data_IF_331205918829
#
_entry.id   IF_331205918829
#
_cell.length_a   1.000
_cell.length_b   1.000
_cell.length_c   1.000
_cell.angle_alpha   90.00
_cell.angle_beta   90.00
_cell.angle_gamma   90.00
#
_symmetry.space_group_name_H-M   'P 1'
#
loop_
_entity.id
_entity.type
_entity.pdbx_description
1 polymer ?
#
# COMPACT_ATOMS: atom_id res chain seq x y z
N UNK A 1 -16.86 44.99 -17.40
CA UNK A 1 -17.35 43.46 -17.78
C UNK A 1 -17.22 42.65 -17.60
N UNK A 2 -17.86 41.49 -17.35
CA UNK A 2 -18.54 40.45 -16.29
C UNK A 2 -17.83 39.47 -17.28
N UNK A 3 -17.63 38.09 -16.26
CA UNK A 3 -17.09 36.78 -16.63
C UNK A 3 -16.54 36.12 -15.95
N UNK A 4 -15.89 35.59 -14.56
CA UNK A 4 -16.77 34.46 -14.08
C UNK A 4 -16.37 33.61 -14.81
N UNK A 5 -15.85 32.44 -13.80
CA UNK A 5 -15.34 31.34 -13.90
C UNK A 5 -15.30 30.80 -12.87
N UNK A 6 -16.12 30.51 -12.26
CA UNK A 6 -16.44 29.58 -10.90
C UNK A 6 -16.84 28.19 -11.32
N UNK A 7 -16.21 27.20 -11.26
CA UNK A 7 -16.58 25.55 -11.66
C UNK A 7 -15.89 24.50 -9.98
N UNK A 8 -16.84 24.17 -9.42
CA UNK A 8 -16.86 23.09 -8.34
C UNK A 8 -16.09 22.81 -7.41
N UNK A 9 -16.15 23.95 -6.51
CA UNK A 9 -15.95 23.39 -5.17
C UNK A 9 -16.56 23.30 -3.91
N UNK A 10 -17.97 23.23 -4.30
CA UNK A 10 -18.89 23.07 -3.34
C UNK A 10 -19.87 22.19 -3.75
N UNK A 11 -20.26 20.73 -3.39
CA UNK A 11 -21.35 19.65 -3.15
C UNK A 11 -21.03 18.62 -2.68
N UNK A 12 -20.99 18.59 -1.35
CA UNK A 12 -21.08 17.20 -0.85
C UNK A 12 -21.06 17.67 0.80
N UNK A 13 -21.18 18.88 1.17
CA UNK A 13 -21.03 19.29 2.91
C UNK A 13 -22.06 19.79 3.34
N UNK A 14 -23.64 19.32 3.44
CA UNK A 14 -25.19 20.23 4.15
C UNK A 14 -25.72 19.03 4.10
N UNK A 15 -25.96 18.09 4.83
CA UNK A 15 -26.95 16.95 5.05
C UNK A 15 -26.76 15.83 6.50
N UNK A 16 -25.79 16.45 7.36
CA UNK A 16 -25.70 15.53 7.98
C UNK A 16 -26.20 16.07 9.35
N UNK A 17 -27.24 16.13 9.28
CA UNK A 17 -28.33 16.21 10.89
C UNK A 17 -27.88 15.29 11.96
N UNK A 18 -27.18 16.16 13.18
CA UNK A 18 -27.45 15.90 14.24
C UNK A 18 -27.41 14.03 14.41
N UNK A 19 -27.50 12.88 14.22
CA UNK A 19 -27.62 11.73 14.71
C UNK A 19 -26.57 10.75 15.08
N UNK A 20 -25.13 11.60 14.94
CA UNK A 20 -24.05 10.50 14.53
C UNK A 20 -22.93 11.09 15.52
N UNK A 21 -22.90 10.37 16.62
CA UNK A 21 -21.23 10.15 17.34
C UNK A 21 -21.43 8.87 17.78
N UNK A 22 -22.10 7.67 18.46
CA UNK A 22 -22.00 7.15 18.73
C UNK A 22 -22.96 5.44 18.45
N UNK A 23 -23.28 5.54 17.55
CA UNK A 23 -24.36 4.18 16.88
C UNK A 23 -23.19 3.48 16.36
N UNK A 24 -22.80 2.27 16.99
CA UNK A 24 -22.33 0.77 16.55
C UNK A 24 -23.16 0.23 15.65
N UNK A 25 -22.83 -0.47 15.05
CA UNK A 25 -23.71 -1.65 14.37
C UNK A 25 -23.30 -2.44 15.11
N UNK A 26 -24.72 -3.17 15.35
CA UNK A 26 -24.03 -5.24 15.58
C UNK A 26 -23.20 -5.90 14.64
N UNK A 27 -22.41 -6.66 14.98
CA UNK A 27 -21.25 -7.12 14.49
C UNK A 27 -21.77 -8.00 13.26
N UNK A 28 -22.88 -8.40 12.76
CA UNK A 28 -23.59 -8.96 11.93
C UNK A 28 -24.01 -7.95 11.08
N UNK A 29 -23.81 -6.51 11.09
CA UNK A 29 -24.08 -5.79 10.69
C UNK A 29 -23.02 -4.86 10.39
N UNK A 30 -22.31 -5.32 10.32
CA UNK A 30 -20.86 -4.25 9.82
C UNK A 30 -21.04 -4.06 8.61
N UNK A 31 -20.50 -2.76 7.54
CA UNK A 31 -20.16 -2.68 6.44
C UNK A 31 -18.82 -3.29 5.73
N UNK A 32 -18.80 -3.97 4.86
CA UNK A 32 -17.24 -4.75 4.11
C UNK A 32 -17.01 -4.00 3.14
N UNK A 33 -15.93 -3.28 2.92
CA UNK A 33 -15.60 -2.44 0.89
C UNK A 33 -14.50 -3.57 1.01
N UNK A 34 -14.45 -4.01 -0.25
CA UNK A 34 -12.95 -4.39 -0.37
C UNK A 34 -12.18 -3.62 -1.54
N UNK A 35 -10.59 -3.27 -1.49
CA UNK A 35 -10.62 -2.88 -2.42
C UNK A 35 -9.00 -3.52 -3.11
N UNK A 36 -8.31 -2.77 -3.69
CA UNK A 36 -7.52 -3.08 -4.44
C UNK A 36 -6.52 -2.13 -4.95
N UNK A 37 -5.19 -2.11 -4.69
CA UNK A 37 -4.00 -1.15 -5.36
C UNK A 37 -3.17 -1.80 -6.38
N UNK A 38 -2.92 -1.21 -7.53
CA UNK A 38 -2.21 -1.83 -8.67
C UNK A 38 -1.74 -1.09 -9.00
N UNK A 39 -0.86 -1.14 -10.38
CA UNK A 39 0.00 -0.47 -10.73
C UNK A 39 1.44 0.31 -10.00
N UNK A 40 1.98 -0.64 -8.98
CA UNK A 40 3.36 -0.63 -8.09
C UNK A 40 4.34 -0.95 -9.97
N UNK A 41 5.45 -0.10 -9.66
CA UNK A 41 6.35 -0.81 -10.66
C UNK A 41 7.63 -1.36 -9.84
N UNK A 42 7.56 -0.78 -9.00
CA UNK A 42 8.94 -1.07 -8.16
C UNK A 42 8.63 -1.43 -6.41
N UNK A 43 9.03 -2.16 -5.73
CA UNK A 43 9.19 -2.31 -4.06
C UNK A 43 9.92 -1.87 -3.00
N UNK A 44 9.02 -1.25 -2.46
CA UNK A 44 10.49 -0.46 -1.03
C UNK A 44 11.11 -2.61 -0.29
N UNK A 45 11.94 -2.22 -0.02
CA UNK A 45 12.88 -3.35 0.74
C UNK A 45 11.71 -3.88 1.75
N UNK A 46 11.15 -2.76 2.44
CA UNK A 46 10.51 -3.23 3.95
C UNK A 46 8.82 -3.97 3.60
N UNK A 47 8.65 -4.19 1.54
CA UNK A 47 7.63 -4.86 1.03
C UNK A 47 8.03 -6.20 1.10
N UNK A 48 9.47 -6.47 1.02
CA UNK A 48 10.12 -7.78 0.35
C UNK A 48 10.84 -8.40 1.65
N UNK A 49 10.99 -9.89 1.47
CA UNK A 49 11.33 -10.30 3.05
C UNK A 49 13.10 -11.07 2.26
N UNK A 50 13.87 -10.94 2.76
CA UNK A 50 15.06 -11.65 2.81
C UNK A 50 15.26 -12.62 3.08
N UNK A 51 16.20 -13.40 2.77
CA UNK A 51 16.82 -14.99 3.61
C UNK A 51 17.97 -14.33 4.38
N UNK A 52 18.44 -15.03 5.49
CA UNK A 52 19.25 -15.19 6.83
C UNK A 52 20.03 -13.94 6.63
N UNK A 53 21.26 -14.22 5.76
CA UNK A 53 22.05 -13.16 5.52
C UNK A 53 21.81 -12.00 4.86
N UNK A 54 20.58 -11.79 4.32
CA UNK A 54 20.14 -10.33 3.53
C UNK A 54 20.11 -9.14 4.52
N UNK A 55 19.09 -9.37 6.28
CA UNK A 55 19.00 -8.15 6.55
C UNK A 55 20.47 -7.64 6.87
N UNK A 56 21.70 -8.65 7.11
CA UNK A 56 23.20 -7.82 7.65
C UNK A 56 23.37 -6.98 6.48
N UNK A 57 22.97 -7.10 5.50
CA UNK A 57 23.23 -6.03 3.86
C UNK A 57 22.09 -4.77 4.31
N UNK A 58 21.07 -5.52 4.20
CA UNK A 58 20.01 -4.18 3.88
C UNK A 58 19.22 -4.40 4.66
N UNK A 59 19.57 -3.93 6.29
CA UNK A 59 18.94 -3.53 7.53
C UNK A 59 17.32 -3.43 7.33
N UNK A 60 16.88 -2.88 6.24
CA UNK A 60 15.44 -2.43 6.19
C UNK A 60 14.63 -3.18 5.48
N UNK A 61 15.47 -4.49 5.23
CA UNK A 61 14.58 -5.67 4.69
C UNK A 61 13.87 -6.28 5.23
N UNK A 62 12.58 -6.69 5.12
CA UNK A 62 12.00 -7.74 6.08
C UNK A 62 12.32 -8.90 6.69
N UNK A 63 12.32 -9.78 7.66
CA UNK A 63 13.09 -10.53 8.18
C UNK A 63 12.58 -12.28 7.20
N UNK A 64 11.29 -12.02 7.44
CA UNK A 64 10.46 -12.99 7.29
C UNK A 64 9.03 -12.30 6.37
N UNK A 65 8.25 -12.96 5.48
CA UNK A 65 7.06 -13.17 5.28
C UNK A 65 5.89 -12.07 6.23
N UNK A 66 5.66 -12.80 7.04
CA UNK A 66 4.91 -11.99 8.30
C UNK A 66 5.05 -10.44 8.42
N UNK A 67 6.72 -10.28 8.74
CA UNK A 67 6.94 -9.09 8.97
C UNK A 67 7.03 -7.87 7.86
N UNK A 68 6.80 -8.40 7.08
CA UNK A 68 6.61 -7.68 5.15
C UNK A 68 5.37 -7.13 4.97
N UNK A 69 4.37 -8.77 5.25
CA UNK A 69 3.08 -8.39 5.29
C UNK A 69 2.16 -7.53 6.44
N UNK A 70 2.80 -7.51 7.48
CA UNK A 70 2.93 -6.55 8.55
C UNK A 70 3.11 -5.12 8.55
N UNK A 71 4.11 -4.53 8.19
CA UNK A 71 4.74 -3.95 7.42
C UNK A 71 3.63 -2.93 6.14
N UNK A 72 3.04 -3.91 5.56
CA UNK A 72 2.10 -3.30 4.60
C UNK A 72 0.55 -2.83 5.53
N UNK A 73 -0.17 -4.01 5.79
CA UNK A 73 -1.00 -3.93 6.86
C UNK A 73 -0.65 -2.39 7.52
N UNK A 74 0.15 -1.83 8.00
CA UNK A 74 0.11 -1.12 9.18
C UNK A 74 0.51 0.26 8.27
N UNK A 75 0.89 0.65 7.07
CA UNK A 75 0.93 1.35 6.19
C UNK A 75 -0.23 2.19 5.97
N UNK A 76 -0.90 0.76 5.12
CA UNK A 76 -2.69 0.91 4.72
C UNK A 76 -3.48 1.78 5.53
N UNK A 77 -3.03 0.79 6.71
CA UNK A 77 -4.22 0.75 8.27
C UNK A 77 -4.16 2.84 8.40
N UNK A 78 -2.73 2.99 8.72
CA UNK A 78 -2.20 4.53 8.90
C UNK A 78 -2.50 5.36 8.19
N UNK A 79 -2.03 4.98 7.18
CA UNK A 79 -2.70 6.11 5.73
C UNK A 79 -3.97 6.33 5.96
N UNK A 80 -4.60 5.12 6.11
CA UNK A 80 -6.61 4.98 5.79
C UNK A 80 -7.35 5.98 6.99
N UNK A 81 -6.48 5.96 7.96
CA UNK A 81 -7.01 6.57 9.40
C UNK A 81 -6.45 7.80 9.39
N UNK A 82 -5.10 8.18 9.02
CA UNK A 82 -4.89 9.56 8.78
C UNK A 82 -5.65 10.48 7.94
N UNK A 83 -6.11 9.81 6.87
CA UNK A 83 -7.21 10.53 5.85
C UNK A 83 -8.37 10.92 5.99
N UNK A 84 -9.06 9.70 6.88
CA UNK A 84 -10.46 9.86 7.86
C UNK A 84 -10.34 11.08 8.42
N UNK A 85 -8.94 10.83 9.80
CA UNK A 85 -8.94 12.14 10.91
C UNK A 85 -8.93 13.60 10.27
N UNK A 86 -7.88 13.54 8.97
CA UNK A 86 -8.02 15.01 8.15
C UNK A 86 -9.92 15.81 7.81
N UNK A 87 -10.01 14.18 7.59
CA UNK A 87 -12.02 14.77 6.80
C UNK A 87 -12.30 15.25 8.18
N UNK A 88 -12.08 14.07 8.91
CA UNK A 88 -13.15 14.83 10.40
C UNK A 88 -13.11 16.14 10.53
N UNK A 89 -11.97 16.34 10.77
CA UNK A 89 -11.55 17.96 10.88
C UNK A 89 -11.53 18.80 10.57
N UNK A 90 -11.43 18.54 8.60
CA UNK A 90 -12.14 19.33 8.14
C UNK A 90 -14.11 19.63 7.77
N UNK A 91 -14.38 18.50 8.30
CA UNK A 91 -15.99 18.44 8.60
C UNK A 91 -16.23 19.18 9.97
N UNK A 92 -15.06 19.63 10.88
CA UNK A 92 -15.40 20.35 12.43
C UNK A 92 -15.84 19.45 12.99
N UNK A 93 -15.65 18.18 13.18
CA UNK A 93 -15.71 17.06 14.50
C UNK A 93 -14.91 17.32 15.21
N UNK A 94 -15.29 16.70 16.38
CA UNK A 94 -14.58 17.24 17.70
C UNK A 94 -13.58 15.99 17.44
N UNK A 95 -12.25 15.95 17.73
CA UNK A 95 -11.26 14.56 18.17
C UNK A 95 -12.26 13.83 18.42
N UNK A 96 -12.74 13.58 19.89
CA UNK A 96 -13.08 12.10 20.45
C UNK A 96 -13.99 12.05 19.79
N UNK A 97 -15.09 12.61 18.98
CA UNK A 97 -15.65 12.04 18.36
C UNK A 97 -15.15 11.13 16.87
N UNK A 98 -13.78 12.07 16.15
CA UNK A 98 -13.30 11.29 15.10
C UNK A 98 -12.45 9.55 15.57
N UNK A 99 -11.90 10.32 16.98
CA UNK A 99 -11.54 8.62 17.53
C UNK A 99 -12.30 7.52 17.73
N UNK A 100 -13.40 7.85 18.57
CA UNK A 100 -14.49 6.67 18.08
C UNK A 100 -14.84 6.21 17.38
N UNK A 101 -15.40 7.19 16.10
CA UNK A 101 -15.42 6.65 14.56
C UNK A 101 -14.44 5.76 14.34
N UNK A 102 -13.17 6.06 14.19
CA UNK A 102 -12.01 5.35 13.52
C UNK A 102 -11.58 4.30 14.26
N UNK A 103 -11.60 4.43 15.57
CA UNK A 103 -12.23 3.06 16.42
C UNK A 103 -12.57 1.84 16.60
N UNK A 104 -14.05 1.86 15.31
CA UNK A 104 -14.82 0.75 14.78
C UNK A 104 -14.12 0.62 13.39
N UNK A 105 -13.43 1.25 12.66
CA UNK A 105 -13.04 0.63 11.46
C UNK A 105 -11.80 -0.40 11.24
N UNK A 106 -11.92 -1.12 11.05
CA UNK A 106 -10.42 -2.07 10.97
C UNK A 106 -10.45 -2.32 9.44
N UNK A 107 -8.77 -2.48 9.05
CA UNK A 107 -8.55 -2.70 7.90
C UNK A 107 -8.06 -3.97 8.10
N UNK A 108 -8.41 -5.04 6.97
CA UNK A 108 -7.62 -6.24 6.56
C UNK A 108 -6.59 -6.17 5.22
N UNK A 109 -5.38 -6.47 5.13
CA UNK A 109 -4.61 -6.31 3.86
C UNK A 109 -4.07 -7.60 3.19
N UNK A 110 -4.55 -7.87 2.32
CA UNK A 110 -3.52 -9.48 1.92
C UNK A 110 -2.70 -9.24 0.77
N UNK A 111 -1.18 -8.98 1.09
CA UNK A 111 -0.47 -8.94 0.15
C UNK A 111 0.73 -10.38 0.01
N UNK A 112 1.28 -10.04 -0.72
CA UNK A 112 2.13 -11.67 -1.28
C UNK A 112 3.35 -10.99 -1.59
N UNK A 113 4.31 -10.92 -0.45
CA UNK A 113 5.51 -10.27 -0.41
C UNK A 113 6.45 -11.34 -1.26
N UNK A 114 7.75 -10.54 -1.98
CA UNK A 114 8.41 -11.47 -2.40
C UNK A 114 9.49 -11.78 -1.61
N UNK A 115 10.20 -12.56 -1.97
CA UNK A 115 10.95 -13.53 -1.28
C UNK A 115 12.44 -13.49 -1.88
N UNK A 116 13.51 -12.75 -1.25
CA UNK A 116 15.15 -12.51 -2.28
C UNK A 116 16.15 -13.44 -0.82
N UNK A 117 16.51 -13.99 -1.96
CA UNK A 117 17.53 -15.30 -1.22
C UNK A 117 18.69 -14.46 -1.43
N UNK A 118 18.89 -13.64 -2.33
CA UNK A 118 20.19 -12.72 -2.59
C UNK A 118 20.05 -11.54 -2.45
N UNK A 119 20.41 -10.56 -2.73
CA UNK A 119 20.90 -9.39 -3.04
C UNK A 119 21.80 -8.41 -3.69
N UNK A 120 21.42 -7.48 -4.99
CA UNK A 120 22.93 -7.35 -5.32
C UNK A 120 22.65 -5.73 -5.35
N UNK A 121 23.66 -4.74 -5.31
CA UNK A 121 23.29 -3.45 -5.18
C UNK A 121 23.56 -2.90 -6.84
N UNK A 122 22.84 -2.52 -7.42
CA UNK A 122 22.65 -2.18 -8.70
C UNK A 122 23.12 -3.51 -10.13
N UNK A 123 23.69 -2.93 -11.07
CA UNK A 123 23.95 -3.54 -12.12
C UNK A 123 25.65 -4.29 -11.99
N UNK A 124 26.25 -3.08 -11.45
CA UNK A 124 27.65 -3.51 -11.26
C UNK A 124 27.76 -4.49 -9.92
N UNK A 125 27.01 -5.20 -9.59
CA UNK A 125 27.50 -6.27 -8.71
C UNK A 125 27.14 -7.39 -9.12
N UNK A 126 26.56 -7.62 -10.83
CA UNK A 126 26.40 -9.14 -11.63
C UNK A 126 27.25 -9.71 -11.22
N UNK A 127 28.43 -9.11 -11.24
CA UNK A 127 29.65 -10.19 -11.12
C UNK A 127 29.52 -11.48 -9.91
N UNK A 128 29.03 -11.54 -8.85
CA UNK A 128 29.20 -12.24 -7.29
C UNK A 128 27.91 -13.22 -7.35
N UNK A 129 27.10 -13.25 -8.16
CA UNK A 129 25.67 -14.17 -8.40
C UNK A 129 26.51 -15.77 -7.31
N UNK A 130 25.98 -15.96 -6.95
CA UNK A 130 26.06 -17.36 -6.22
C UNK A 130 24.31 -18.51 -7.53
N UNK A 131 25.29 -18.71 -8.33
CA UNK A 131 24.47 -19.23 -9.23
C UNK A 131 23.23 -20.04 -8.51
N UNK A 132 23.87 -20.73 -7.37
CA UNK A 132 22.87 -22.17 -6.83
C UNK A 132 21.36 -21.60 -6.25
N UNK A 133 21.63 -19.78 -6.07
CA UNK A 133 20.16 -19.44 -5.54
C UNK A 133 19.12 -19.16 -6.83
N UNK A 134 17.91 -19.55 -6.67
CA UNK A 134 17.09 -19.45 -7.30
C UNK A 134 16.39 -17.58 -7.58
N UNK A 135 15.95 -16.88 -6.81
CA UNK A 135 15.68 -15.36 -6.55
C UNK A 135 16.39 -14.91 -6.14
N UNK A 136 17.37 -14.09 -7.14
CA UNK A 136 18.65 -13.00 -6.46
C UNK A 136 17.39 -11.19 -7.14
N UNK A 137 17.58 -10.47 -5.68
CA UNK A 137 16.64 -9.04 -5.96
C UNK A 137 17.90 -8.12 -6.28
N UNK A 138 17.42 -7.11 -7.26
CA UNK A 138 18.09 -6.25 -7.37
C UNK A 138 17.93 -4.92 -6.67
N UNK A 139 18.58 -4.45 -5.71
CA UNK A 139 18.62 -3.20 -4.93
C UNK A 139 19.24 -2.22 -5.68
N UNK A 140 18.33 -1.19 -5.73
CA UNK A 140 18.77 0.41 -6.46
C UNK A 140 18.47 1.23 -5.33
N UNK A 141 19.83 1.56 -4.58
CA UNK A 141 18.93 2.72 -2.92
C UNK A 141 18.09 1.87 -2.20
N UNK A 142 16.78 2.03 -1.63
CA UNK A 142 16.00 1.57 -0.88
C UNK A 142 14.90 0.63 -1.13
N UNK A 143 14.99 0.32 -2.68
CA UNK A 143 13.97 -0.47 -3.71
C UNK A 143 14.43 -1.56 -4.38
N UNK A 144 13.55 -2.51 -4.81
CA UNK A 144 13.76 -3.81 -5.35
C UNK A 144 13.07 -3.29 -6.60
N UNK A 145 13.84 -3.17 -7.70
CA UNK A 145 14.02 -2.79 -8.78
C UNK A 145 13.10 -3.91 -10.19
N UNK A 146 14.03 -5.14 -9.54
CA UNK A 146 13.86 -6.64 -10.40
C UNK A 146 14.24 -7.66 -10.04
N UNK A 147 13.87 -8.78 -10.46
CA UNK A 147 14.51 -9.88 -10.60
C UNK A 147 15.86 -10.51 -11.24
N UNK A 148 16.24 -11.34 -10.94
CA UNK A 148 17.23 -11.63 -11.30
C UNK A 148 17.23 -13.31 -11.70
N UNK A 149 17.21 -13.79 -12.30
CA UNK A 149 16.98 -15.36 -12.38
C UNK A 149 18.12 -15.74 -13.35
N UNK A 150 18.44 -17.19 -12.50
CA UNK A 150 19.02 -18.12 -12.99
C UNK A 150 19.65 -18.33 -14.45
N UNK A 151 20.58 -17.95 -15.07
CA UNK A 151 20.71 -18.03 -16.54
C UNK A 151 20.25 -19.88 -17.17
N UNK A 152 19.76 -20.12 -17.85
CA UNK A 152 19.58 -21.60 -17.97
C UNK A 152 20.87 -22.09 -18.67
N UNK A 153 22.13 -21.16 -18.70
CA UNK A 153 23.32 -22.00 -19.61
C UNK A 153 24.35 -21.65 -18.28
N UNK A 154 24.74 -22.87 -17.91
CA UNK A 154 25.94 -23.39 -16.21
C UNK A 154 26.77 -22.63 -16.75
N UNK A 155 27.64 -21.82 -17.87
CA UNK A 155 28.75 -21.04 -18.24
C UNK A 155 28.47 -20.03 -18.16
N UNK A 156 27.53 -19.56 -18.36
CA UNK A 156 27.18 -18.01 -17.93
C UNK A 156 26.87 -17.40 -16.26
N UNK A 157 27.62 -17.17 -15.56
CA UNK A 157 28.06 -16.50 -14.37
C UNK A 157 27.58 -15.12 -14.21
N UNK A 158 26.24 -15.62 -13.39
CA UNK A 158 25.71 -13.92 -12.96
C UNK A 158 24.73 -13.74 -13.99
N UNK A 159 24.02 -12.48 -13.23
CA UNK A 159 22.88 -11.99 -14.23
C UNK A 159 23.47 -11.14 -15.11
N UNK A 160 23.59 -11.50 -16.42
CA UNK A 160 24.25 -10.66 -17.60
C UNK A 160 22.89 -9.44 -17.76
N UNK A 161 23.31 -8.06 -18.43
CA UNK A 161 22.25 -7.97 -18.99
C UNK A 161 21.17 -8.22 -19.99
N UNK A 162 20.45 -8.67 -19.61
CA UNK A 162 19.21 -9.31 -20.67
C UNK A 162 18.34 -10.24 -19.45
N UNK A 163 19.50 -10.78 -18.38
CA UNK A 163 18.35 -12.05 -17.27
C UNK A 163 17.76 -11.38 -16.29
N UNK A 164 17.73 -9.95 -16.46
CA UNK A 164 16.85 -9.11 -15.31
C UNK A 164 15.03 -9.58 -15.84
N UNK A 165 14.50 -10.17 -14.77
CA UNK A 165 12.83 -10.68 -15.66
C UNK A 165 12.53 -9.14 -14.50
N UNK A 166 10.79 -8.61 -14.69
CA UNK A 166 10.70 -8.30 -14.14
C UNK A 166 9.80 -8.99 -12.95
N UNK A 167 8.88 -7.96 -12.09
CA UNK A 167 8.64 -8.37 -10.89
C UNK A 167 7.50 -8.58 -11.29
N UNK A 168 7.01 -10.17 -10.32
CA UNK A 168 5.34 -10.29 -11.25
C UNK A 168 4.47 -9.48 -10.40
N UNK A 169 3.46 -9.84 -10.83
CA UNK A 169 2.46 -8.72 -11.08
C UNK A 169 1.83 -9.07 -9.79
N UNK A 170 1.89 -10.01 -8.88
CA UNK A 170 1.22 -10.60 -7.82
C UNK A 170 1.92 -10.10 -6.37
N UNK A 171 3.31 -9.40 -6.52
CA UNK A 171 3.94 -8.64 -5.75
C UNK A 171 3.86 -7.33 -5.87
N UNK A 172 2.74 -7.20 -6.42
CA UNK A 172 2.67 -5.48 -7.02
C UNK A 172 1.59 -4.85 -6.78
N UNK A 173 0.67 -6.03 -6.40
CA UNK A 173 -0.44 -5.68 -5.82
C UNK A 173 -0.84 -5.76 -4.36
N UNK A 174 -1.65 -4.96 -3.87
CA UNK A 174 -2.21 -4.98 -2.18
C UNK A 174 -3.63 -4.92 -2.51
N UNK A 175 -4.20 -5.99 -1.86
CA UNK A 175 -5.71 -5.91 -1.91
C UNK A 175 -6.17 -5.75 -0.76
N UNK A 176 -7.43 -6.23 0.21
CA UNK A 176 -8.00 -6.19 1.48
C UNK A 176 -8.90 -5.54 1.27
N UNK A 177 -9.44 -5.64 2.82
CA UNK A 177 -10.78 -5.57 2.78
C UNK A 177 -11.25 -4.20 4.34
N UNK A 178 -11.71 -2.87 3.88
CA UNK A 178 -12.49 -2.27 5.44
C UNK A 178 -13.73 -2.73 6.01
N UNK A 179 -13.77 -3.13 7.15
CA UNK A 179 -14.53 -3.06 7.75
C UNK A 179 -15.27 -2.15 8.66
N UNK A 180 -16.35 -1.73 8.75
CA UNK A 180 -16.66 -0.50 9.49
C UNK A 180 -18.04 -1.01 10.05
N UNK A 181 -18.73 -0.89 12.00
CA UNK A 181 -19.21 -0.79 12.60
C UNK A 181 -19.68 0.44 12.50
N UNK A 182 -19.49 1.29 12.15
CA UNK A 182 -19.85 2.83 12.70
C UNK A 182 -21.40 2.96 11.68
N UNK A 183 -22.15 3.77 11.93
CA UNK A 183 -23.34 3.73 10.90
C UNK A 183 -22.90 4.94 9.76
N UNK A 184 -22.18 5.96 10.32
CA UNK A 184 -22.13 6.82 8.95
C UNK A 184 -21.17 6.03 7.79
N UNK A 185 -20.61 5.47 8.46
CA UNK A 185 -19.61 5.00 6.98
C UNK A 185 -19.73 4.28 6.29
N UNK A 186 -21.36 3.24 7.43
CA UNK A 186 -21.24 1.73 6.60
C UNK A 186 -22.07 2.23 5.88
N UNK A 187 -22.53 3.45 5.77
CA UNK A 187 -23.68 4.03 4.55
C UNK A 187 -23.11 4.80 3.40
N UNK A 188 -21.53 4.96 3.50
CA UNK A 188 -21.39 5.58 2.49
C UNK A 188 -20.96 5.11 1.32
N UNK A 189 -21.34 5.62 -0.01
CA UNK A 189 -21.23 4.78 -1.09
C UNK A 189 -19.47 4.62 -1.63
N UNK A 190 -19.58 3.71 -2.91
CA UNK A 190 -18.57 3.20 -2.96
C UNK A 190 -17.49 4.30 -3.63
N UNK A 191 -17.83 5.20 -4.16
CA UNK A 191 -17.29 6.50 -4.45
C UNK A 191 -16.59 7.36 -3.26
N UNK A 192 -17.74 7.30 -2.03
CA UNK A 192 -17.10 7.99 -0.93
C UNK A 192 -15.65 7.52 -0.71
N UNK A 193 -15.74 6.09 -0.35
CA UNK A 193 -14.59 5.32 -0.13
C UNK A 193 -13.57 4.85 -0.96
N UNK A 194 -13.61 5.23 -2.37
CA UNK A 194 -12.87 5.16 -3.23
C UNK A 194 -12.17 6.58 -3.17
N UNK A 195 -12.75 8.18 -3.11
CA UNK A 195 -12.33 8.95 -2.74
C UNK A 195 -11.30 9.36 -1.38
N UNK A 196 -11.36 8.32 -0.18
CA UNK A 196 -10.67 8.42 0.54
C UNK A 196 -9.44 7.38 0.29
N UNK A 197 -9.62 6.21 -0.56
CA UNK A 197 -8.48 5.44 -0.41
C UNK A 197 -7.73 6.07 -1.48
N UNK A 198 -8.22 7.00 -2.84
CA UNK A 198 -7.40 7.73 -3.52
C UNK A 198 -6.56 8.59 -3.18
N UNK A 199 -7.02 9.26 -2.13
CA UNK A 199 -6.42 10.20 -0.84
C UNK A 199 -4.87 9.50 -0.04
N UNK A 200 -5.69 7.99 0.75
CA UNK A 200 -4.33 7.85 0.98
C UNK A 200 -3.63 7.22 0.21
N UNK A 201 -3.98 6.81 -0.85
CA UNK A 201 -2.53 6.48 -1.78
C UNK A 201 -1.82 7.28 -2.28
N UNK A 202 -2.28 8.82 -2.63
CA UNK A 202 -1.28 9.86 -2.44
C UNK A 202 -0.57 10.16 -1.44
N UNK A 203 -1.43 10.22 -0.23
CA UNK A 203 -0.65 10.00 1.15
C UNK A 203 1.05 9.05 1.18
N UNK A 204 0.56 7.93 0.56
CA UNK A 204 1.18 7.03 0.76
C UNK A 204 3.11 7.22 -0.43
N UNK A 205 2.07 8.10 -1.56
CA UNK A 205 2.81 8.31 -2.62
C UNK A 205 3.94 9.44 -2.40
N UNK A 206 3.44 10.63 -0.98
CA UNK A 206 4.15 11.56 -0.75
C UNK A 206 5.07 11.44 0.68
N UNK A 207 5.17 10.14 0.93
CA UNK A 207 6.03 9.38 1.98
C UNK A 207 7.25 8.94 1.70
N UNK A 208 8.28 8.76 2.32
CA UNK A 208 9.63 7.88 2.25
C UNK A 208 9.36 6.86 0.59
N UNK A 209 8.00 6.29 0.82
CA UNK A 209 7.77 5.54 -0.68
C UNK A 209 7.35 5.71 -1.78
N UNK A 210 7.52 7.16 -2.20
CA UNK A 210 6.58 7.85 -2.96
C UNK A 210 6.76 7.69 -4.30
N UNK A 211 8.05 7.64 -4.97
CA UNK A 211 8.67 7.14 -5.82
C UNK A 211 7.47 5.49 -6.76
N UNK A 212 7.41 4.41 -5.92
CA UNK A 212 6.78 3.31 -6.19
C UNK A 212 5.12 3.49 -5.91
N UNK A 213 4.68 4.41 -5.54
CA UNK A 213 2.51 4.81 -5.29
C UNK A 213 2.22 5.53 -6.59
N UNK A 214 3.39 6.46 -7.55
CA UNK A 214 3.08 7.47 -8.11
C UNK A 214 2.35 7.27 -9.22
N UNK A 215 2.15 6.01 -10.43
CA UNK A 215 1.40 5.20 -11.06
C UNK A 215 0.44 4.15 -10.56
N UNK A 216 0.60 4.43 -9.24
CA UNK A 216 -0.50 3.49 -8.61
C UNK A 216 -2.20 3.53 -8.71
N UNK A 217 -3.03 2.59 -8.60
CA UNK A 217 -4.59 3.08 -8.51
C UNK A 217 -5.24 2.19 -7.64
N UNK A 218 -6.56 2.91 -7.41
CA UNK A 218 -7.28 1.58 -6.45
C UNK A 218 -8.56 1.76 -7.14
N UNK A 219 -9.22 0.52 -6.71
CA UNK A 219 -10.69 0.43 -7.01
C UNK A 219 -11.31 0.00 -6.06
N UNK A 220 -12.00 0.50 -5.20
CA UNK A 220 -13.07 -0.20 -4.33
C UNK A 220 -14.26 -1.08 -4.89
N UNK A 221 -14.81 -1.87 -4.39
CA UNK A 221 -16.47 -2.54 -4.23
C UNK A 221 -16.60 -3.24 -2.98
N UNK A 222 -18.16 -3.91 -3.14
CA UNK A 222 -18.43 -4.76 -2.25
C UNK A 222 -17.73 -5.99 -2.57
#
# INVERSE_FOLDING_TARGET
>A
MRLATDFFMTSALATISTVLGCGVLPADQASTRRFMVTGLTTLPVNMVHGGSTVPARVPDIATSNASAQGFVQRLVMQTVLDVLERQGRSALLPDAVISAILGQLTVNTTYAPMFCQEVLFGLSDMTKIDDTKPQNCIITGSTVTGICTKAMDPNMMGCMAGMTAPIASEHLSISGSLMTTNIIMANWSDRMWQDVMIRALRMMALRPFGSHFFSSSVTVGN
#
